data_IF_642830514362
#
_entry.id   IF_642830514362
#
_cell.length_a   1.000
_cell.length_b   1.000
_cell.length_c   1.000
_cell.angle_alpha   90.00
_cell.angle_beta   90.00
_cell.angle_gamma   90.00
#
_symmetry.space_group_name_H-M   'P 1'
#
loop_
_entity.id
_entity.type
_entity.pdbx_description
1 polymer ?
#
# COMPACT_ATOMS: atom_id res chain seq x y z
N UNK A 1 -10.80 3.29 -18.84
CA UNK A 1 -9.59 2.27 -19.19
C UNK A 1 -10.26 1.09 -18.35
N UNK A 2 -9.78 -0.36 -18.81
CA UNK A 2 -10.11 -1.42 -18.12
C UNK A 2 -9.23 -1.63 -17.17
N UNK A 3 -9.83 -2.33 -16.38
CA UNK A 3 -8.93 -3.42 -15.56
C UNK A 3 -7.99 -3.43 -15.60
N UNK A 4 -7.80 -4.48 -16.55
CA UNK A 4 -6.44 -4.93 -17.40
C UNK A 4 -6.06 -3.81 -17.67
N UNK A 5 -5.82 -2.74 -18.18
CA UNK A 5 -4.74 -1.97 -18.39
C UNK A 5 -4.66 -1.18 -17.46
N UNK A 6 -5.39 -0.86 -16.61
CA UNK A 6 -5.11 -0.15 -14.93
C UNK A 6 -3.63 -1.31 -14.81
N UNK A 7 -3.99 -2.65 -14.49
CA UNK A 7 -3.06 -3.43 -13.48
C UNK A 7 -2.03 -3.41 -14.62
N UNK A 8 -1.68 -3.33 -15.50
CA UNK A 8 -0.75 -3.12 -16.54
C UNK A 8 0.45 -1.88 -16.41
N UNK A 9 -0.50 -1.28 -16.15
CA UNK A 9 0.15 0.11 -16.31
C UNK A 9 0.66 0.22 -14.70
N UNK A 10 -0.10 -0.71 -13.37
CA UNK A 10 0.55 -0.88 -12.67
C UNK A 10 1.96 -1.70 -12.42
N UNK A 11 1.71 -2.68 -12.79
CA UNK A 11 3.37 -3.13 -12.64
C UNK A 11 4.16 -2.66 -13.66
N UNK A 12 3.71 -2.08 -14.59
CA UNK A 12 5.07 -1.17 -15.24
C UNK A 12 5.21 -0.22 -14.80
N UNK A 13 4.79 0.84 -13.56
CA UNK A 13 5.41 1.81 -12.49
C UNK A 13 6.08 1.32 -11.42
N UNK A 14 5.57 -0.32 -11.12
CA UNK A 14 6.47 -0.65 -9.98
C UNK A 14 7.52 -1.12 -10.57
N UNK A 15 8.30 -2.01 -11.62
CA UNK A 15 9.22 -2.05 -12.45
C UNK A 15 9.88 -0.49 -12.47
N UNK A 16 9.74 0.39 -13.05
CA UNK A 16 10.57 1.56 -13.43
C UNK A 16 10.45 1.65 -11.96
N UNK A 17 9.81 1.94 -10.54
CA UNK A 17 10.08 2.28 -9.63
C UNK A 17 11.54 1.53 -8.99
N UNK A 18 11.46 0.12 -9.05
CA UNK A 18 12.04 -1.01 -8.52
C UNK A 18 13.88 -0.38 -9.35
N UNK A 19 13.41 -0.52 -10.61
CA UNK A 19 14.86 -0.13 -11.31
C UNK A 19 15.90 1.43 -10.90
N UNK A 20 14.77 2.15 -10.28
CA UNK A 20 15.28 3.43 -9.88
C UNK A 20 16.85 3.31 -8.88
N UNK A 21 17.08 4.59 -9.47
CA UNK A 21 18.78 4.37 -8.38
C UNK A 21 18.48 4.81 -7.26
N UNK A 22 17.38 5.76 -6.42
CA UNK A 22 16.55 6.79 -5.84
C UNK A 22 15.44 5.93 -4.73
N UNK A 23 15.53 4.57 -5.07
CA UNK A 23 14.68 3.27 -4.70
C UNK A 23 15.00 3.49 -3.06
N UNK A 24 16.42 3.37 -2.41
CA UNK A 24 16.81 3.74 -0.99
C UNK A 24 16.62 5.02 -0.41
N UNK A 25 16.63 5.81 -1.19
CA UNK A 25 15.56 7.32 -0.97
C UNK A 25 14.44 7.77 -0.90
N UNK A 26 13.64 6.86 -1.75
CA UNK A 26 12.08 7.89 -2.33
C UNK A 26 11.21 6.50 -1.81
N UNK A 27 10.35 7.07 -1.56
CA UNK A 27 9.10 5.92 -0.98
C UNK A 27 7.79 6.58 -1.93
N UNK A 28 7.26 5.32 -1.93
CA UNK A 28 6.23 5.23 -2.35
C UNK A 28 4.92 4.00 -2.16
N UNK A 29 3.56 4.38 -1.85
CA UNK A 29 2.30 3.56 -1.86
C UNK A 29 1.62 3.65 -3.12
N UNK A 30 1.66 2.29 -3.33
CA UNK A 30 0.73 1.72 -4.92
C UNK A 30 -0.42 1.21 -4.27
N UNK A 31 -1.74 1.33 -5.00
CA UNK A 31 -2.65 0.38 -4.70
C UNK A 31 -3.85 0.43 -5.32
N UNK A 32 -4.50 -0.55 -5.73
CA UNK A 32 -5.53 -0.79 -6.71
C UNK A 32 -6.53 -1.95 -6.09
N UNK A 33 -7.89 -1.43 -5.91
CA UNK A 33 -8.97 -2.67 -5.48
C UNK A 33 -9.92 -2.67 -6.84
N UNK A 34 -9.76 -3.77 -7.39
CA UNK A 34 -10.84 -3.77 -8.87
C UNK A 34 -11.93 -5.38 -8.32
N UNK A 35 -11.86 -5.32 -9.40
CA UNK A 35 -12.99 -6.82 -9.56
C UNK A 35 -12.05 -7.53 -10.06
N UNK A 36 -10.78 -7.53 -10.71
CA UNK A 36 -9.93 -8.43 -10.21
C UNK A 36 -8.93 -8.54 -9.52
N UNK A 37 -9.23 -7.93 -8.08
CA UNK A 37 -8.34 -8.24 -7.11
C UNK A 37 -7.77 -7.28 -6.71
N UNK A 38 -6.57 -7.22 -5.48
CA UNK A 38 -6.19 -5.79 -5.16
C UNK A 38 -4.82 -6.33 -5.53
N UNK A 39 -4.18 -5.15 -5.97
CA UNK A 39 -2.54 -4.54 -6.30
C UNK A 39 -2.21 -4.19 -5.23
N UNK A 40 -1.25 -3.97 -4.48
CA UNK A 40 -0.03 -2.85 -4.00
C UNK A 40 1.53 -3.27 -3.66
N UNK A 41 1.71 -2.12 -3.46
CA UNK A 41 3.32 -2.24 -3.53
C UNK A 41 3.75 -1.08 -2.32
N UNK A 42 4.02 -0.83 -1.47
CA UNK A 42 4.85 -0.18 -0.64
C UNK A 42 6.36 -0.52 -0.55
N UNK A 43 7.21 0.43 -1.33
CA UNK A 43 8.24 0.65 -1.54
C UNK A 43 9.14 1.85 -0.73
N UNK A 44 10.32 1.38 -0.18
CA UNK A 44 11.08 2.26 0.45
C UNK A 44 11.17 1.91 1.77
N UNK A 45 12.37 2.76 2.42
CA UNK A 45 12.48 2.95 3.95
C UNK A 45 11.58 3.33 4.95
N UNK A 46 10.94 2.58 6.01
CA UNK A 46 9.91 2.65 7.31
C UNK A 46 9.49 3.75 7.42
N UNK A 47 10.64 4.54 8.04
CA UNK A 47 10.29 6.05 8.01
C UNK A 47 9.69 7.19 7.17
N UNK A 48 10.13 7.17 5.94
CA UNK A 48 9.74 7.48 4.66
C UNK A 48 8.07 7.29 4.38
N UNK A 49 7.83 6.35 4.68
CA UNK A 49 6.81 5.11 4.37
C UNK A 49 5.51 6.26 5.95
N UNK A 50 6.14 6.16 6.72
CA UNK A 50 5.46 6.75 7.96
C UNK A 50 5.46 8.11 7.88
N UNK A 51 5.77 8.91 7.52
CA UNK A 51 5.49 10.38 6.83
C UNK A 51 4.71 10.50 5.38
N UNK A 52 4.99 9.77 4.21
CA UNK A 52 4.50 9.52 3.55
C UNK A 52 2.43 9.34 4.04
N UNK A 53 2.47 8.47 4.54
CA UNK A 53 0.93 8.27 5.17
C UNK A 53 0.94 9.80 5.80
N UNK A 54 1.24 10.35 6.37
CA UNK A 54 1.00 10.83 7.80
C UNK A 54 0.20 12.23 6.85
N UNK A 55 0.65 12.46 5.69
CA UNK A 55 0.66 13.70 4.77
C UNK A 55 -0.89 13.56 4.02
N UNK A 56 -0.60 12.28 3.54
CA UNK A 56 -2.08 11.54 3.21
C UNK A 56 -3.12 11.99 3.93
N UNK A 57 -3.01 11.45 5.36
CA UNK A 57 -4.03 11.67 6.54
C UNK A 57 -3.94 12.90 6.89
N UNK A 58 -3.23 13.78 6.32
CA UNK A 58 -3.74 15.81 6.63
C UNK A 58 -4.35 16.12 5.63
N UNK A 59 -3.68 15.52 4.50
CA UNK A 59 -4.82 16.03 2.99
C UNK A 59 -6.33 15.34 2.99
N UNK A 60 -6.16 14.58 3.69
CA UNK A 60 -7.55 13.81 3.38
C UNK A 60 -8.10 13.26 4.95
N UNK A 61 -8.45 13.99 5.84
CA UNK A 61 -8.38 13.77 7.36
C UNK A 61 -9.72 12.59 8.10
N UNK A 62 -10.57 13.29 7.17
CA UNK A 62 -11.73 11.78 7.08
C UNK A 62 -11.13 10.21 6.81
N UNK A 63 -10.36 9.96 6.32
CA UNK A 63 -9.63 9.03 6.26
C UNK A 63 -9.06 7.84 7.66
N UNK A 64 -8.75 9.17 8.66
CA UNK A 64 -8.24 8.58 9.52
C UNK A 64 -8.96 7.77 10.66
N UNK A 65 -10.33 7.71 10.49
CA UNK A 65 -10.96 6.43 11.45
C UNK A 65 -11.20 5.52 10.60
N UNK A 66 -10.89 5.58 8.95
CA UNK A 66 -11.12 3.87 8.21
C UNK A 66 -9.24 4.01 8.55
N UNK A 67 -8.42 4.27 8.32
CA UNK A 67 -7.18 3.71 8.49
C UNK A 67 -6.83 3.04 9.91
N UNK A 68 -7.38 3.75 11.12
CA UNK A 68 -7.64 2.93 12.49
C UNK A 68 -8.02 1.55 12.64
N UNK A 69 -9.61 1.90 11.66
CA UNK A 69 -10.70 0.42 11.52
C UNK A 69 -9.53 -0.95 10.61
N UNK A 70 -8.98 -0.12 9.35
CA UNK A 70 -8.48 -1.10 8.60
C UNK A 70 -6.86 -1.65 9.77
N UNK A 71 -6.14 -0.71 10.61
CA UNK A 71 -4.95 -1.79 11.14
C UNK A 71 -5.93 -3.07 12.21
N UNK A 72 -7.13 -2.61 13.08
CA UNK A 72 -7.35 -3.21 13.84
C UNK A 72 -8.15 -4.34 12.74
N UNK A 73 -8.59 -4.17 11.56
CA UNK A 73 -9.04 -5.59 11.28
C UNK A 73 -7.61 -6.32 10.76
N UNK A 74 -6.30 -5.53 10.28
CA UNK A 74 -5.41 -6.32 9.88
C UNK A 74 -4.35 -6.86 10.96
N UNK A 75 -4.61 -6.19 12.32
CA UNK A 75 -4.41 -7.02 13.42
C UNK A 75 -4.99 -8.24 13.94
N UNK A 76 -6.02 -8.20 13.56
CA UNK A 76 -6.89 -9.67 14.10
C UNK A 76 -6.90 -10.66 13.23
N UNK A 77 -6.52 -9.89 11.58
CA UNK A 77 -5.99 -11.48 10.70
C UNK A 77 -5.01 -11.79 10.99
N UNK A 78 -4.14 -11.22 11.13
CA UNK A 78 -2.90 -11.33 11.55
C UNK A 78 -2.71 -12.49 13.12
N UNK A 79 -3.33 -12.33 13.69
CA UNK A 79 -3.45 -13.09 14.80
C UNK A 79 -4.43 -14.60 14.41
N UNK A 80 -5.00 -14.59 13.65
CA UNK A 80 -5.95 -15.55 13.38
C UNK A 80 -4.40 -16.64 12.68
N UNK A 81 -4.28 -15.52 11.55
CA UNK A 81 -2.85 -16.52 10.89
C UNK A 81 -1.98 -17.56 11.94
N UNK A 82 -1.30 -16.48 13.04
CA UNK A 82 -0.74 -17.22 13.63
C UNK A 82 -1.16 -18.24 14.69
N UNK A 83 -2.73 -18.21 14.69
CA UNK A 83 -3.34 -19.54 15.34
C UNK A 83 -3.14 -20.53 14.81
N UNK A 84 -3.32 -20.66 13.21
CA UNK A 84 -3.53 -22.20 12.64
C UNK A 84 -1.76 -22.48 12.57
N UNK A 85 -0.98 -21.74 12.89
CA UNK A 85 0.53 -21.95 12.47
C UNK A 85 0.84 -22.70 13.98
N UNK A 86 -0.26 -22.77 14.51
CA UNK A 86 0.04 -23.66 16.15
C UNK A 86 -0.78 -24.85 16.14
#
# INVERSE_FOLDING_TARGET
>A
MTDLEINKKFKDLYKDIKESKDILKDSYIIASNTDKGITSAVIGPTKNIGILLSHILVDNPDLISVFEKAITVANICIELENMHLV
#
